data_IF_464959514059
#
_entry.id   IF_464959514059
#
_cell.length_a   1.000
_cell.length_b   1.000
_cell.length_c   1.000
_cell.angle_alpha   90.00
_cell.angle_beta   90.00
_cell.angle_gamma   90.00
#
_symmetry.space_group_name_H-M   'P 1'
#
loop_
_entity.id
_entity.type
_entity.pdbx_description
1 polymer ?
#
# COMPACT_ATOMS: atom_id res chain seq x y z
N UNK A 1 26.04 -2.89 1.76
CA UNK A 1 26.61 -1.03 1.79
C UNK A 1 27.47 -1.10 1.17
N UNK A 2 27.04 0.27 0.04
CA UNK A 2 27.80 1.17 -1.05
C UNK A 2 29.63 1.51 -0.31
N UNK A 3 30.45 0.82 -0.97
CA UNK A 3 31.51 0.99 -0.30
C UNK A 3 32.24 2.59 -0.64
N UNK A 4 32.46 3.40 0.70
CA UNK A 4 32.24 4.91 -0.02
C UNK A 4 31.40 5.49 1.06
N UNK A 5 30.20 4.98 1.30
CA UNK A 5 29.14 6.19 2.00
C UNK A 5 28.70 5.46 3.36
N UNK A 6 29.74 4.62 4.04
CA UNK A 6 29.45 3.84 4.63
C UNK A 6 29.65 4.83 6.47
N UNK A 7 29.96 5.96 6.16
CA UNK A 7 30.09 6.64 7.40
C UNK A 7 28.85 7.93 6.85
N UNK A 8 28.16 7.92 6.53
CA UNK A 8 27.53 8.93 6.12
C UNK A 8 25.84 8.54 6.60
N UNK A 9 25.16 9.21 6.99
CA UNK A 9 23.59 8.80 7.42
C UNK A 9 22.52 8.34 6.82
N UNK A 10 21.91 7.43 6.66
CA UNK A 10 21.06 6.75 5.43
C UNK A 10 20.09 8.14 4.61
N UNK A 11 19.91 9.41 5.10
CA UNK A 11 19.32 10.26 4.26
C UNK A 11 20.01 11.23 3.30
N UNK A 12 21.28 11.26 4.24
CA UNK A 12 22.60 12.35 3.02
C UNK A 12 23.30 10.75 2.09
N UNK A 13 22.98 9.32 2.48
CA UNK A 13 23.18 8.34 1.42
C UNK A 13 22.46 8.50 0.11
N UNK A 14 21.00 8.51 0.34
CA UNK A 14 19.44 8.52 -0.40
C UNK A 14 19.97 10.03 -1.05
N UNK A 15 20.62 11.11 -0.76
CA UNK A 15 20.73 12.68 -1.46
C UNK A 15 22.25 12.38 -2.48
N UNK A 16 23.40 11.85 -2.05
CA UNK A 16 24.41 11.44 -2.78
C UNK A 16 23.99 10.43 -3.52
N UNK A 17 23.21 9.64 -3.36
CA UNK A 17 23.06 8.31 -4.80
C UNK A 17 21.67 9.12 -5.75
N UNK A 18 21.27 10.14 -5.36
CA UNK A 18 20.17 11.23 -6.21
C UNK A 18 19.13 10.10 -5.90
N UNK A 19 18.69 9.54 -5.13
CA UNK A 19 17.50 8.59 -4.47
C UNK A 19 16.58 9.30 -3.58
N UNK A 20 15.24 8.89 -4.13
CA UNK A 20 13.77 9.54 -3.31
C UNK A 20 14.27 9.48 -2.01
N UNK A 21 13.56 10.44 -1.00
CA UNK A 21 13.61 9.67 0.34
C UNK A 21 12.96 8.04 0.07
N UNK A 22 13.27 7.86 1.62
CA UNK A 22 12.30 6.61 1.97
C UNK A 22 10.66 6.54 1.90
N UNK A 23 10.05 7.36 2.22
CA UNK A 23 8.56 7.50 2.47
C UNK A 23 8.29 7.61 0.70
N UNK A 24 8.72 8.57 0.17
CA UNK A 24 8.67 8.61 -1.13
C UNK A 24 8.30 7.57 -2.11
N UNK A 25 9.24 6.70 -1.87
CA UNK A 25 9.14 5.13 -1.91
C UNK A 25 8.34 4.24 -1.61
N UNK A 26 8.05 4.34 -0.19
CA UNK A 26 6.81 3.48 -0.07
C UNK A 26 5.55 3.84 -0.16
N UNK A 27 5.49 4.83 -0.46
CA UNK A 27 4.04 5.47 -0.87
C UNK A 27 4.15 5.54 -2.55
N UNK A 28 4.98 5.36 -2.94
CA UNK A 28 4.98 4.55 -4.52
C UNK A 28 4.63 3.24 -4.75
N UNK A 29 5.31 2.37 -3.94
CA UNK A 29 5.14 0.65 -3.48
C UNK A 29 3.73 0.64 -3.23
N UNK A 30 2.74 1.51 -1.94
CA UNK A 30 1.69 1.38 -1.88
C UNK A 30 0.80 1.55 -3.02
N UNK A 31 0.73 2.87 -3.52
CA UNK A 31 0.06 3.43 -4.98
C UNK A 31 0.10 2.51 -6.31
N UNK A 32 1.40 1.78 -6.33
CA UNK A 32 1.33 -0.03 -7.37
C UNK A 32 0.60 -0.94 -6.94
N UNK A 33 0.54 -1.10 -5.50
CA UNK A 33 -0.38 -1.75 -5.24
C UNK A 33 -1.98 -2.08 -5.23
N UNK A 34 -2.06 -0.17 -5.23
CA UNK A 34 -3.82 0.25 -5.09
C UNK A 34 -4.21 -0.01 -6.39
N UNK A 35 -3.25 0.38 -7.49
CA UNK A 35 -3.30 0.18 -8.84
C UNK A 35 -3.32 -0.71 -9.38
N UNK A 36 -2.54 -2.02 -9.13
CA UNK A 36 -3.18 -3.74 -9.35
C UNK A 36 -4.33 -3.88 -8.64
N UNK A 37 -4.63 -3.74 -7.54
CA UNK A 37 -5.83 -3.95 -7.02
C UNK A 37 -7.23 -3.10 -8.44
N UNK A 38 -7.18 -2.13 -8.48
CA UNK A 38 -8.21 -1.06 -9.13
C UNK A 38 -8.06 -1.92 -10.57
N UNK A 39 -7.05 -2.29 -11.37
CA UNK A 39 -6.98 -2.76 -12.58
C UNK A 39 -7.29 -3.73 -12.77
N UNK A 40 -7.89 -4.89 -11.68
CA UNK A 40 -7.87 -6.07 -11.07
C UNK A 40 -7.37 -7.16 -11.98
N UNK A 41 -5.85 -7.11 -11.77
CA UNK A 41 -4.82 -8.00 -11.74
C UNK A 41 -4.94 -8.81 -10.73
N UNK A 42 -5.28 -8.59 -9.69
CA UNK A 42 -5.84 -10.23 -8.69
C UNK A 42 -6.77 -10.68 -9.01
N UNK A 43 -7.58 -10.57 -9.99
CA UNK A 43 -9.11 -10.87 -9.71
C UNK A 43 -8.69 -12.54 -10.67
N UNK A 44 -7.82 -13.09 -11.19
CA UNK A 44 -7.00 -14.61 -11.47
C UNK A 44 -7.24 -15.35 -10.40
N UNK A 45 -6.76 -14.87 -8.83
CA UNK A 45 -6.07 -15.59 -7.65
C UNK A 45 -7.16 -15.40 -6.15
N UNK A 46 -8.12 -15.01 -6.60
CA UNK A 46 -8.97 -15.36 -5.26
C UNK A 46 -9.66 -13.92 -5.10
N UNK A 47 -11.46 -14.18 -5.93
CA UNK A 47 -12.36 -13.42 -5.47
C UNK A 47 -12.39 -12.05 -4.85
N UNK A 48 -13.11 -11.16 -5.88
CA UNK A 48 -13.29 -9.72 -5.58
C UNK A 48 -13.53 -9.17 -3.88
N UNK A 49 -12.72 -8.56 -3.62
CA UNK A 49 -12.43 -8.14 -2.34
C UNK A 49 -14.01 -7.00 -1.61
N UNK A 50 -14.31 -6.53 -2.71
CA UNK A 50 -15.25 -5.66 -2.85
C UNK A 50 -16.24 -5.93 -3.88
N UNK A 51 -17.36 -6.50 -4.14
CA UNK A 51 -18.54 -6.74 -4.48
C UNK A 51 -19.76 -5.55 -4.21
N UNK A 52 -20.01 -4.74 -5.66
CA UNK A 52 -20.64 -3.79 -5.07
C UNK A 52 -22.36 -3.69 -5.72
N UNK A 53 -22.97 -4.08 -4.49
CA UNK A 53 -24.21 -4.91 -4.66
C UNK A 53 -25.48 -3.36 -4.70
N UNK A 54 -26.14 -3.67 -5.75
CA UNK A 54 -27.34 -2.93 -5.82
C UNK A 54 -28.40 -2.99 -4.43
N UNK A 55 -28.89 -2.32 -3.82
CA UNK A 55 -29.57 -2.30 -2.70
C UNK A 55 -30.95 -1.53 -3.43
N UNK A 56 -31.92 -2.80 -2.99
CA UNK A 56 -33.50 -1.80 -3.72
C UNK A 56 -34.26 -0.49 -2.34
N UNK A 57 -33.47 -0.24 -1.52
CA UNK A 57 -33.31 0.72 -0.54
C UNK A 57 -33.71 2.20 -1.53
N UNK A 58 -34.61 2.74 -1.07
CA UNK A 58 -34.90 4.03 -1.59
C UNK A 58 -34.35 5.19 -1.45
N UNK A 59 -33.69 5.08 0.16
CA UNK A 59 -33.03 6.00 0.87
C UNK A 59 -32.01 5.93 1.05
N UNK A 60 -30.70 6.66 0.50
CA UNK A 60 -29.21 6.77 0.63
C UNK A 60 -28.57 5.98 -0.56
N UNK A 61 -27.33 6.43 -0.93
CA UNK A 61 -27.09 5.57 -2.48
C UNK A 61 -27.35 4.06 -2.30
N UNK A 62 -27.78 3.80 -3.84
CA UNK A 62 -28.48 2.99 -4.27
C UNK A 62 -27.28 1.71 -4.49
N UNK A 63 -25.89 1.76 -4.32
CA UNK A 63 -24.93 0.75 -4.58
C UNK A 63 -24.22 0.73 -2.92
N UNK A 64 -23.96 -0.02 -2.52
CA UNK A 64 -23.13 -0.34 -1.27
C UNK A 64 -22.27 -1.42 -1.75
N UNK A 65 -20.86 -1.11 -0.93
CA UNK A 65 -19.75 -2.09 -1.47
C UNK A 65 -19.36 -2.39 -0.05
N UNK A 66 -20.08 -4.19 -0.67
CA UNK A 66 -19.85 -5.18 0.45
C UNK A 66 -18.34 -6.23 0.51
N UNK A 67 -17.59 -5.88 1.63
CA UNK A 67 -16.54 -6.65 1.76
C UNK A 67 -16.49 -8.07 1.56
N UNK A 68 -16.17 -8.53 1.08
CA UNK A 68 -15.60 -10.02 0.97
C UNK A 68 -14.74 -10.40 1.89
N UNK A 69 -15.25 -11.40 3.16
CA UNK A 69 -13.99 -11.86 4.11
C UNK A 69 -12.64 -12.22 3.88
N UNK A 70 -11.82 -11.50 3.29
CA UNK A 70 -10.55 -11.83 2.89
C UNK A 70 -9.49 -11.64 3.95
N UNK A 71 -8.77 -12.70 4.58
CA UNK A 71 -7.65 -12.72 4.99
C UNK A 71 -5.97 -12.51 4.22
N UNK A 72 -6.77 -11.52 4.25
CA UNK A 72 -5.04 -11.22 3.29
C UNK A 72 -4.53 -10.76 4.58
N UNK A 73 -3.13 -10.99 4.92
CA UNK A 73 -1.81 -10.65 5.20
C UNK A 73 -1.03 -9.51 4.96
N UNK A 74 -2.23 -8.45 4.08
CA UNK A 74 -1.61 -7.45 3.97
C UNK A 74 -0.97 -6.46 5.07
N UNK A 75 -1.46 -6.71 6.27
CA UNK A 75 -0.62 -6.04 7.72
C UNK A 75 0.85 -7.18 7.95
N UNK A 76 0.65 -8.03 7.49
CA UNK A 76 2.26 -8.81 8.01
C UNK A 76 3.01 -7.96 6.74
N UNK A 77 3.34 -7.61 6.71
CA UNK A 77 4.12 -6.40 5.65
C UNK A 77 4.49 -4.95 5.77
N UNK A 78 2.78 -5.00 6.36
CA UNK A 78 2.93 -3.19 6.85
C UNK A 78 4.06 -3.43 8.42
N UNK A 79 5.11 -2.68 8.39
CA UNK A 79 6.07 -2.50 9.45
C UNK A 79 5.13 -1.19 10.33
N UNK A 80 4.94 -1.89 11.39
CA UNK A 80 3.60 -0.87 12.25
C UNK A 80 4.88 0.26 12.78
N UNK A 81 4.52 1.91 12.26
CA UNK A 81 6.06 2.53 12.32
C UNK A 81 5.64 2.94 13.97
N UNK A 82 6.83 2.17 15.21
CA UNK A 82 7.16 2.60 15.99
C UNK A 82 7.74 3.98 16.12
N UNK A 83 6.53 4.97 16.15
CA UNK A 83 7.85 5.93 16.89
C UNK A 83 8.42 6.46 18.00
N UNK A 84 9.89 6.09 17.86
CA UNK A 84 10.50 5.98 19.12
C UNK A 84 11.03 7.48 18.88
N UNK A 85 10.72 8.53 19.84
CA UNK A 85 11.01 9.85 19.95
C UNK A 85 12.39 9.62 20.32
N UNK A 86 13.32 10.53 19.93
CA UNK A 86 14.72 10.47 20.79
C UNK A 86 14.81 11.65 21.85
#
# INVERSE_FOLDING_TARGET
MIRGLEHLCYEDRLRELGLFSLEKRRLQGDIIVAFQYLRGAYRNSGEILFTMACSDRMRENGFKLEKSRFRLDIRKKFFTMSVVEH
#
